data_IF_228140394869
#
_entry.id   IF_228140394869
#
_cell.length_a   1.000
_cell.length_b   1.000
_cell.length_c   1.000
_cell.angle_alpha   90.00
_cell.angle_beta   90.00
_cell.angle_gamma   90.00
#
_symmetry.space_group_name_H-M   'P 1'
#
loop_
_entity.id
_entity.type
_entity.pdbx_description
1 polymer ?
#
# COMPACT_ATOMS: atom_id res chain seq x y z
N UNK A 1 -0.39 100.13 8.49
CA UNK A 1 -1.17 98.95 7.35
C UNK A 1 -0.84 97.81 8.00
N UNK A 2 -1.23 97.05 8.66
CA UNK A 2 -1.05 95.87 9.12
C UNK A 2 -1.68 94.67 8.49
N UNK A 3 -0.92 93.90 7.73
CA UNK A 3 -1.93 92.71 7.13
C UNK A 3 -2.03 91.35 7.77
N UNK A 4 -2.83 90.80 8.42
CA UNK A 4 -3.14 90.02 8.86
C UNK A 4 -3.11 88.71 8.40
N UNK A 5 -1.79 87.73 8.69
CA UNK A 5 -2.00 86.51 8.11
C UNK A 5 -2.64 85.50 8.99
N UNK A 6 -3.57 84.59 8.03
CA UNK A 6 -4.64 84.28 8.31
C UNK A 6 -3.18 82.33 8.24
N UNK A 7 -3.98 81.67 9.71
CA UNK A 7 -3.37 80.19 9.63
C UNK A 7 -4.38 79.18 9.00
N UNK A 8 -3.96 78.51 7.83
CA UNK A 8 -4.38 77.48 8.00
C UNK A 8 -4.50 76.11 8.49
N UNK A 9 -5.58 75.40 8.81
CA UNK A 9 -5.28 74.38 9.50
C UNK A 9 -4.57 72.99 8.62
N UNK A 10 -3.85 72.69 9.45
CA UNK A 10 -3.39 70.72 8.85
C UNK A 10 -4.14 69.80 9.14
N UNK A 11 -4.73 69.37 8.30
CA UNK A 11 -5.40 68.04 8.21
C UNK A 11 -4.53 66.74 8.68
N UNK A 12 -4.74 66.55 9.80
CA UNK A 12 -3.59 65.01 10.37
C UNK A 12 -4.64 63.95 9.73
N UNK A 13 -3.78 62.85 8.92
CA UNK A 13 -4.87 62.30 8.23
C UNK A 13 -4.54 60.40 9.33
N UNK A 14 -5.52 60.25 10.02
CA UNK A 14 -5.28 59.12 11.10
C UNK A 14 -5.33 58.03 9.87
N UNK A 15 -4.24 57.16 9.96
CA UNK A 15 -4.01 55.65 8.75
C UNK A 15 -4.74 54.86 9.92
N UNK A 16 -5.68 54.64 9.68
CA UNK A 16 -6.40 53.32 10.94
C UNK A 16 -5.47 51.88 10.32
N UNK A 17 -4.40 51.26 10.98
CA UNK A 17 -3.96 50.04 10.87
C UNK A 17 -5.61 48.88 11.30
N UNK A 18 -5.88 48.07 10.16
CA UNK A 18 -6.22 47.23 10.38
C UNK A 18 -5.50 45.64 10.48
N UNK A 19 -5.08 45.70 12.20
CA UNK A 19 -4.40 44.32 11.79
C UNK A 19 -5.25 43.39 11.48
N UNK A 20 -4.97 42.76 10.97
CA UNK A 20 -5.42 41.10 10.57
C UNK A 20 -4.74 39.58 11.26
N UNK A 21 -6.23 39.99 12.00
CA UNK A 21 -5.55 38.58 13.19
C UNK A 21 -5.71 37.44 12.42
N UNK A 22 -4.46 36.96 11.78
CA UNK A 22 -4.19 35.35 11.10
C UNK A 22 -5.01 34.78 12.60
N UNK A 23 -5.97 33.93 12.48
CA UNK A 23 -6.37 32.93 13.33
C UNK A 23 -5.61 31.94 12.96
N UNK A 24 -4.58 30.24 14.18
CA UNK A 24 -4.01 29.93 13.69
C UNK A 24 -4.96 28.53 12.81
N UNK A 25 -4.95 28.43 11.71
CA UNK A 25 -5.45 27.14 11.31
C UNK A 25 -4.84 25.93 12.14
N UNK A 26 -5.24 25.30 12.84
CA UNK A 26 -4.70 24.67 13.50
C UNK A 26 -4.96 22.95 12.62
N UNK A 27 -3.58 22.75 12.47
CA UNK A 27 -2.64 21.58 11.31
C UNK A 27 -3.85 20.51 11.79
N UNK A 28 -4.51 20.15 10.57
CA UNK A 28 -5.53 18.91 11.14
C UNK A 28 -4.57 17.55 10.94
N UNK A 29 -4.98 17.03 12.26
CA UNK A 29 -4.15 15.77 12.82
C UNK A 29 -4.54 14.98 11.48
N UNK A 30 -3.24 13.91 10.97
CA UNK A 30 -3.51 12.71 9.97
C UNK A 30 -4.28 11.70 10.59
N UNK A 31 -5.47 11.43 10.02
CA UNK A 31 -6.24 10.42 10.24
C UNK A 31 -5.73 8.77 9.87
N UNK A 32 -5.37 8.62 11.35
CA UNK A 32 -4.80 7.41 11.37
C UNK A 32 -5.45 5.76 11.10
N UNK A 33 -6.96 6.12 11.36
CA UNK A 33 -7.57 5.03 11.23
C UNK A 33 -7.83 5.13 9.34
N UNK A 34 -7.65 6.25 8.33
CA UNK A 34 -7.30 6.37 7.25
C UNK A 34 -8.87 5.89 6.90
N UNK A 35 -9.82 6.48 7.02
CA UNK A 35 -11.16 6.49 7.05
C UNK A 35 -11.57 6.33 5.36
N UNK A 36 -11.22 7.43 5.21
CA UNK A 36 -11.47 8.34 3.29
C UNK A 36 -10.85 7.16 2.54
N UNK A 37 -9.62 6.19 2.54
CA UNK A 37 -9.61 5.31 2.15
C UNK A 37 -10.19 3.65 2.37
N UNK A 38 -10.34 3.49 3.43
CA UNK A 38 -11.24 2.25 3.52
C UNK A 38 -12.30 2.89 3.18
N UNK A 39 -13.18 3.97 2.86
CA UNK A 39 -14.52 4.09 2.38
C UNK A 39 -14.29 3.44 0.85
N UNK A 40 -13.18 3.78 -0.31
CA UNK A 40 -13.00 3.75 -1.66
C UNK A 40 -12.66 2.15 -1.83
N UNK A 41 -12.01 1.60 -0.83
CA UNK A 41 -11.47 0.40 -0.48
C UNK A 41 -13.09 -0.53 -0.28
N UNK A 42 -14.40 0.00 0.46
CA UNK A 42 -15.38 -1.18 0.43
C UNK A 42 -16.15 -0.79 -0.65
N UNK A 43 -15.92 0.60 -1.33
CA UNK A 43 -16.72 0.84 -2.53
C UNK A 43 -16.35 -0.04 -3.91
N UNK A 44 -15.19 -0.77 -4.06
CA UNK A 44 -14.73 -0.80 -5.22
C UNK A 44 -14.07 -1.87 -5.28
N UNK A 45 -13.04 -2.37 -4.28
CA UNK A 45 -12.49 -3.73 -4.21
C UNK A 45 -13.64 -4.44 -4.57
N UNK A 46 -13.62 -5.66 -4.94
CA UNK A 46 -14.21 -7.31 -5.17
C UNK A 46 -13.98 -8.25 -4.39
N UNK A 47 -14.34 -8.92 -3.11
CA UNK A 47 -13.55 -10.26 -2.93
C UNK A 47 -14.05 -11.55 -3.67
N UNK A 48 -13.31 -12.00 -4.08
CA UNK A 48 -13.28 -13.08 -5.08
C UNK A 48 -12.62 -14.35 -4.62
N UNK A 49 -12.99 -15.58 -5.10
CA UNK A 49 -12.35 -17.07 -4.67
C UNK A 49 -12.71 -16.98 -3.39
N UNK A 50 -14.30 -17.29 -2.58
CA UNK A 50 -14.21 -17.26 -1.37
C UNK A 50 -13.10 -16.21 -0.38
N UNK A 51 -12.90 -15.59 -0.88
CA UNK A 51 -11.93 -14.20 0.15
C UNK A 51 -10.43 -14.42 -0.40
N UNK A 52 -10.26 -15.37 -1.27
CA UNK A 52 -8.37 -15.29 -1.49
C UNK A 52 -8.01 -14.68 -2.14
N UNK A 53 -8.82 -13.94 -2.94
CA UNK A 53 -8.25 -12.94 -3.80
C UNK A 53 -9.18 -11.69 -4.09
N UNK A 54 -8.74 -10.45 -5.04
CA UNK A 54 -9.64 -9.71 -5.04
C UNK A 54 -9.27 -8.96 -6.54
N UNK A 55 -9.93 -8.23 -6.79
CA UNK A 55 -10.38 -7.16 -8.48
C UNK A 55 -10.99 -5.96 -7.78
N UNK A 56 -10.41 -4.79 -8.40
CA UNK A 56 -10.63 -3.64 -8.19
C UNK A 56 -11.38 -3.20 -9.30
N UNK A 57 -12.80 -2.48 -9.44
CA UNK A 57 -13.68 -1.66 -10.27
C UNK A 57 -12.73 -0.16 -10.47
N UNK A 58 -11.53 -0.77 -11.28
CA UNK A 58 -11.05 0.37 -11.89
C UNK A 58 -11.63 1.56 -12.42
N UNK A 59 -13.24 1.19 -12.95
CA UNK A 59 -14.13 2.15 -13.83
C UNK A 59 -14.90 3.27 -12.75
N UNK A 60 -14.94 2.48 -11.75
CA UNK A 60 -16.00 2.92 -10.60
C UNK A 60 -14.94 3.78 -9.73
N UNK A 61 -13.67 3.56 -9.20
CA UNK A 61 -12.47 4.42 -8.60
C UNK A 61 -12.59 5.54 -9.48
N UNK A 62 -12.67 5.24 -10.94
CA UNK A 62 -12.31 6.59 -11.67
C UNK A 62 -12.85 7.38 -11.53
N UNK A 63 -14.30 7.05 -11.32
CA UNK A 63 -15.92 8.13 -11.31
C UNK A 63 -15.06 8.98 -9.77
N UNK A 64 -14.66 8.10 -8.59
CA UNK A 64 -14.22 8.34 -7.31
C UNK A 64 -12.68 9.17 -7.40
N UNK A 65 -12.20 9.34 -8.53
CA UNK A 65 -10.82 9.72 -8.54
C UNK A 65 -10.20 11.13 -7.51
N UNK A 66 -11.28 11.64 -7.53
CA UNK A 66 -11.41 13.13 -6.63
C UNK A 66 -11.01 12.23 -5.05
N UNK A 67 -11.81 12.22 -4.66
CA UNK A 67 -11.73 11.66 -3.53
C UNK A 67 -10.60 10.45 -2.91
N UNK A 68 -10.06 9.39 -3.87
CA UNK A 68 -8.64 9.22 -3.99
C UNK A 68 -7.84 10.21 -3.98
N UNK A 69 -7.59 11.07 -4.93
CA UNK A 69 -6.44 12.42 -4.90
C UNK A 69 -7.11 13.59 -3.44
N UNK A 70 -7.66 12.88 -3.06
CA UNK A 70 -7.66 14.48 -1.75
C UNK A 70 -7.14 12.97 -0.54
N UNK A 71 -7.29 11.80 -0.71
CA UNK A 71 -6.79 11.19 0.44
C UNK A 71 -5.16 11.22 -0.19
N UNK A 72 -4.69 10.87 -0.93
CA UNK A 72 -3.18 10.74 -1.40
C UNK A 72 -2.75 12.51 -1.15
N UNK A 73 -3.31 13.56 -1.15
CA UNK A 73 -3.18 14.69 -0.23
C UNK A 73 -2.91 14.97 1.05
N UNK A 74 -3.78 14.38 1.88
CA UNK A 74 -3.47 13.89 3.09
C UNK A 74 -2.60 13.13 3.08
N UNK A 75 -1.89 12.30 2.49
CA UNK A 75 -0.48 11.35 3.11
C UNK A 75 0.54 12.51 2.43
N UNK A 76 0.58 13.06 1.59
CA UNK A 76 1.55 14.09 1.13
C UNK A 76 1.74 14.94 2.32
N UNK A 77 0.77 15.53 2.78
CA UNK A 77 0.79 16.52 4.50
C UNK A 77 1.80 16.53 5.06
N UNK A 78 1.92 14.72 5.56
CA UNK A 78 2.50 14.19 6.22
C UNK A 78 4.32 14.42 6.23
N UNK A 79 4.78 14.75 7.55
CA UNK A 79 6.26 15.38 7.15
C UNK A 79 7.62 13.94 7.48
N UNK A 80 8.44 13.68 7.22
CA UNK A 80 8.98 12.58 7.86
C UNK A 80 9.23 12.56 9.25
N UNK A 81 9.78 14.01 9.81
CA UNK A 81 9.55 13.62 11.48
C UNK A 81 8.30 13.37 11.82
N UNK A 82 7.17 13.79 11.55
CA UNK A 82 5.84 13.59 12.02
C UNK A 82 5.86 12.07 11.87
N UNK A 83 6.25 11.60 10.80
CA UNK A 83 6.20 9.89 11.07
C UNK A 83 6.97 9.33 11.52
N UNK A 84 8.25 9.78 12.06
CA UNK A 84 9.40 9.25 12.65
C UNK A 84 8.49 9.27 14.59
N UNK A 85 7.81 10.53 14.38
CA UNK A 85 7.52 10.47 15.85
C UNK A 85 5.94 9.50 16.13
N UNK A 86 5.45 8.54 15.31
CA UNK A 86 4.49 7.98 15.76
C UNK A 86 5.20 6.65 16.17
N UNK A 87 4.06 5.63 16.62
CA UNK A 87 4.33 4.28 16.55
C UNK A 87 4.95 3.72 15.22
N UNK A 88 5.75 2.43 15.64
CA UNK A 88 6.03 1.45 13.87
C UNK A 88 4.75 0.55 13.53
N UNK A 89 3.50 0.37 14.47
CA UNK A 89 2.32 -0.21 13.61
C UNK A 89 1.87 1.06 12.86
N UNK A 90 1.79 2.31 13.12
CA UNK A 90 1.38 3.44 12.70
C UNK A 90 2.02 3.53 11.48
N UNK A 91 3.55 3.77 11.44
CA UNK A 91 4.22 4.14 9.91
C UNK A 91 4.22 2.97 9.64
N UNK A 92 3.99 1.85 9.86
CA UNK A 92 3.67 0.27 9.25
C UNK A 92 2.78 0.50 7.96
N UNK A 93 1.38 0.80 8.95
CA UNK A 93 -0.17 0.71 8.06
C UNK A 93 -0.03 2.42 7.19
N UNK A 94 0.69 3.73 7.76
CA UNK A 94 0.79 4.37 6.50
C UNK A 94 1.75 4.26 5.51
N UNK A 95 2.76 3.59 5.29
CA UNK A 95 3.50 3.13 4.18
C UNK A 95 2.91 2.55 3.79
N UNK A 96 1.89 0.98 3.59
CA UNK A 96 1.40 0.39 2.84
C UNK A 96 0.19 0.84 2.43
N UNK A 97 -0.76 1.77 3.17
CA UNK A 97 -1.94 2.54 2.40
C UNK A 97 -1.66 3.36 1.28
N UNK A 98 0.29 3.81 2.08
CA UNK A 98 0.40 5.12 0.37
C UNK A 98 1.19 4.18 -0.74
N UNK A 99 1.17 2.69 -0.41
CA UNK A 99 1.89 2.00 -1.72
C UNK A 99 0.27 1.96 -2.39
N UNK A 100 -0.38 1.55 -1.55
CA UNK A 100 -1.43 1.02 -2.47
C UNK A 100 -2.20 1.83 -3.12
N UNK A 101 -2.65 2.89 -2.36
CA UNK A 101 -3.50 4.46 -3.16
C UNK A 101 -2.54 4.68 -4.30
N UNK A 102 -1.49 4.55 -3.91
CA UNK A 102 -0.64 5.25 -5.20
C UNK A 102 -0.45 4.68 -6.50
N UNK A 103 -0.51 3.36 -6.60
CA UNK A 103 -0.62 1.96 -6.69
C UNK A 103 -1.96 2.41 -8.09
N UNK A 104 -2.71 2.83 -7.56
CA UNK A 104 -4.33 2.53 -8.01
C UNK A 104 -4.55 4.05 -8.55
N UNK A 105 -4.14 5.27 -8.05
CA UNK A 105 -3.34 6.17 -8.88
C UNK A 105 -2.99 6.31 -10.01
N UNK A 106 -1.71 5.28 -9.77
CA UNK A 106 -1.36 6.12 -11.22
C UNK A 106 -1.28 4.51 -12.47
N UNK A 107 -2.08 3.27 -11.87
CA UNK A 107 -3.25 2.76 -12.73
C UNK A 107 -4.26 3.85 -13.70
N UNK A 108 -5.14 4.23 -12.65
CA UNK A 108 -6.05 5.25 -12.94
C UNK A 108 -5.71 6.46 -14.03
N UNK A 109 -4.45 7.01 -14.29
CA UNK A 109 -3.64 7.76 -14.86
C UNK A 109 -3.53 7.30 -16.53
N UNK A 110 -3.60 6.10 -16.48
CA UNK A 110 -3.87 5.30 -17.71
C UNK A 110 -5.12 4.81 -17.97
N UNK A 111 -5.72 4.40 -17.25
CA UNK A 111 -7.42 3.47 -17.87
C UNK A 111 -8.44 4.33 -18.52
N UNK A 112 -8.94 3.56 -19.09
CA UNK A 112 -9.06 2.11 -19.50
C UNK A 112 -8.18 1.50 -20.50
N UNK A 113 -7.03 2.40 -21.08
CA UNK A 113 -6.20 2.07 -22.27
C UNK A 113 -5.08 1.10 -21.01
N UNK A 114 -5.30 0.22 -20.98
CA UNK A 114 -4.53 -0.63 -19.67
C UNK A 114 -4.85 -1.93 -19.75
N UNK A 115 -4.10 -2.73 -20.01
CA UNK A 115 -4.12 -4.23 -19.75
C UNK A 115 -3.31 -4.91 -18.46
N UNK A 116 -2.17 -4.67 -18.17
CA UNK A 116 -1.42 -4.55 -17.67
C UNK A 116 -0.29 -3.64 -16.67
N UNK A 117 -0.17 -2.57 -15.43
CA UNK A 117 0.61 -2.37 -14.81
C UNK A 117 1.98 -2.19 -15.65
N UNK A 118 2.43 -3.09 -16.16
CA UNK A 118 4.10 -3.25 -16.50
C UNK A 118 3.98 -2.19 -17.68
N UNK A 119 2.67 -2.21 -18.32
CA UNK A 119 2.39 -0.92 -20.00
C UNK A 119 2.88 0.61 -19.35
N UNK A 120 3.07 0.79 -18.30
CA UNK A 120 3.15 2.06 -17.65
C UNK A 120 4.68 2.55 -17.52
N UNK A 121 5.54 1.37 -17.54
CA UNK A 121 7.48 1.59 -17.95
C UNK A 121 7.32 1.56 -18.98
N UNK A 122 8.77 1.25 -19.47
CA UNK A 122 9.51 1.19 -20.79
C UNK A 122 10.36 0.11 -21.07
N UNK A 123 10.94 0.02 -22.04
CA UNK A 123 12.04 -0.92 -22.07
C UNK A 123 13.29 -0.60 -21.29
N UNK A 124 13.48 0.52 -20.90
CA UNK A 124 14.88 0.70 -19.68
C UNK A 124 14.07 1.65 -18.27
N UNK A 125 12.65 1.42 -17.95
CA UNK A 125 12.72 1.82 -16.71
C UNK A 125 10.98 0.83 -16.52
N UNK A 126 11.05 0.73 -15.18
CA UNK A 126 10.14 -0.34 -14.49
C UNK A 126 9.24 0.63 -13.75
N UNK A 127 7.85 0.93 -14.05
CA UNK A 127 6.70 1.52 -13.99
C UNK A 127 6.84 1.73 -12.19
N UNK A 128 7.54 0.52 -11.28
CA UNK A 128 7.82 0.65 -9.84
C UNK A 128 8.68 1.92 -9.71
N UNK A 129 10.10 2.35 -10.23
CA UNK A 129 10.90 3.35 -9.87
C UNK A 129 10.68 4.18 -10.43
N UNK A 130 9.64 4.44 -11.53
CA UNK A 130 9.45 6.13 -11.74
C UNK A 130 8.83 6.90 -10.31
N UNK A 131 9.24 7.82 -10.21
CA UNK A 131 9.13 8.83 -8.89
C UNK A 131 8.17 9.71 -9.54
N UNK A 132 6.83 9.91 -8.48
CA UNK A 132 5.59 10.41 -8.72
C UNK A 132 4.56 10.46 -7.49
N UNK A 133 5.06 9.37 -6.97
CA UNK A 133 4.67 10.24 -5.31
C UNK A 133 5.04 10.78 -4.34
N UNK A 134 4.03 12.44 -3.78
CA UNK A 134 4.33 12.79 -3.05
C UNK A 134 4.42 12.33 -1.77
N UNK A 135 5.62 12.21 -1.05
CA UNK A 135 5.62 11.43 0.34
C UNK A 135 6.48 11.83 0.98
N UNK A 136 6.50 12.24 2.43
CA UNK A 136 7.59 12.59 3.40
C UNK A 136 8.52 13.83 3.35
N UNK A 137 7.44 14.84 2.16
CA UNK A 137 8.52 16.34 1.89
C UNK A 137 9.39 15.80 0.53
N UNK A 138 9.20 14.34 -0.15
CA UNK A 138 9.62 14.38 -1.28
C UNK A 138 8.99 13.83 -2.22
N UNK A 139 9.40 13.50 -3.49
CA UNK A 139 8.78 12.48 -4.80
C UNK A 139 9.11 11.23 -4.90
N UNK A 140 8.54 10.13 -4.41
CA UNK A 140 9.02 8.87 -4.47
C UNK A 140 9.08 7.93 -5.39
N UNK A 141 9.22 6.57 -5.44
CA UNK A 141 8.67 5.45 -6.43
C UNK A 141 8.06 4.81 -5.67
N UNK A 142 7.24 3.95 -5.71
CA UNK A 142 6.51 2.75 -5.05
C UNK A 142 7.93 1.23 -4.96
N UNK A 143 8.73 1.80 -5.65
CA UNK A 143 9.48 0.82 -5.46
C UNK A 143 10.96 1.48 -3.84
N UNK A 144 10.63 2.36 -3.94
CA UNK A 144 11.51 3.08 -2.69
C UNK A 144 10.41 3.31 -1.32
N UNK A 145 9.21 3.27 -2.06
CA UNK A 145 7.87 3.03 -0.59
C UNK A 145 8.49 1.12 -0.29
N UNK A 146 8.18 0.49 -0.91
CA UNK A 146 8.55 -0.98 -0.41
C UNK A 146 9.89 -1.57 -0.77
N UNK A 147 11.00 -0.77 -0.91
CA UNK A 147 12.58 -1.34 -0.56
C UNK A 147 13.16 -0.71 0.18
N UNK A 148 13.28 0.28 0.37
CA UNK A 148 13.81 1.29 1.13
C UNK A 148 12.72 1.67 2.20
N UNK A 149 11.71 1.60 2.66
CA UNK A 149 11.31 2.37 3.83
C UNK A 149 10.54 0.97 4.38
N UNK A 150 9.56 -0.19 3.42
CA UNK A 150 9.16 -0.78 4.48
C UNK A 150 10.00 -1.93 4.54
N UNK A 151 10.76 -2.75 3.52
CA UNK A 151 11.49 -3.67 3.87
C UNK A 151 12.82 -3.28 4.15
N UNK A 152 13.91 -2.22 4.90
CA UNK A 152 14.61 -1.57 5.34
C UNK A 152 14.68 -2.67 6.54
N UNK A 153 16.00 -2.84 6.13
CA UNK A 153 16.65 -4.10 7.43
C UNK A 153 16.29 -3.26 8.94
N UNK A 154 15.92 -4.11 9.68
CA UNK A 154 15.58 -3.30 11.35
C UNK A 154 14.77 -2.87 11.42
N UNK A 155 14.14 -1.84 10.58
CA UNK A 155 12.71 -1.20 10.57
C UNK A 155 11.76 -1.75 11.16
N UNK A 156 11.02 -2.53 10.24
CA UNK A 156 9.95 -3.51 10.52
C UNK A 156 10.29 -4.85 10.57
N UNK A 157 10.69 -5.63 10.00
CA UNK A 157 11.57 -6.88 10.20
C UNK A 157 10.57 -8.04 9.74
N UNK A 158 9.21 -7.30 9.13
CA UNK A 158 7.82 -8.30 8.96
C UNK A 158 7.90 -8.69 7.19
N UNK A 159 8.25 -9.87 7.21
CA UNK A 159 7.78 -10.55 5.47
C UNK A 159 6.39 -10.53 5.22
N UNK A 160 5.39 -9.95 5.96
CA UNK A 160 4.45 -10.40 5.56
C UNK A 160 3.49 -9.22 4.87
N UNK A 161 4.32 -7.92 4.92
CA UNK A 161 4.13 -6.98 4.02
C UNK A 161 3.70 -7.19 2.55
N UNK A 162 4.66 -8.43 2.25
CA UNK A 162 4.50 -9.02 0.85
C UNK A 162 3.48 -9.21 0.28
N UNK A 163 2.15 -9.59 1.35
CA UNK A 163 0.72 -9.93 1.07
C UNK A 163 0.09 -8.40 1.32
N UNK A 164 0.48 -7.54 2.09
CA UNK A 164 -0.23 -6.38 2.25
C UNK A 164 0.10 -5.34 1.40
N UNK A 165 0.93 -5.22 0.35
CA UNK A 165 1.57 -4.60 -0.83
C UNK A 165 0.79 -5.09 -2.09
N UNK A 166 0.04 -4.10 -2.87
CA UNK A 166 -0.80 -4.27 -4.07
C UNK A 166 -0.01 -3.88 -5.36
N UNK A 167 0.39 -4.54 -6.13
CA UNK A 167 1.07 -3.79 -7.52
C UNK A 167 -0.02 -4.02 -8.52
N UNK A 168 -1.63 -4.15 -7.95
CA UNK A 168 -2.45 -4.23 -9.28
C UNK A 168 -2.70 -4.87 -10.52
N UNK A 169 -1.78 -5.99 -9.99
CA UNK A 169 -1.92 -7.59 -10.88
C UNK A 169 -2.74 -8.72 -10.16
N UNK A 170 -3.09 -9.58 -11.46
CA UNK A 170 -4.16 -10.98 -11.21
C UNK A 170 -3.20 -11.68 -10.01
N UNK A 171 -1.45 -11.32 -10.59
CA UNK A 171 -0.65 -12.51 -9.06
C UNK A 171 -0.64 -11.64 -8.09
N UNK A 172 -0.93 -10.72 -7.78
CA UNK A 172 -0.90 -10.00 -6.41
C UNK A 172 -1.42 -11.04 -5.27
N UNK A 173 -1.01 -10.82 -4.10
CA UNK A 173 -1.81 -10.64 -2.85
C UNK A 173 -3.34 -10.10 -2.71
N UNK A 174 -4.47 -10.41 -2.76
CA UNK A 174 -5.51 -9.65 -2.72
C UNK A 174 -5.22 -7.92 -1.97
N UNK A 175 -5.57 -6.97 -2.94
CA UNK A 175 -5.89 -5.80 -1.86
C UNK A 175 -7.21 -5.92 -1.19
N UNK A 176 -6.95 -5.33 0.17
CA UNK A 176 -7.59 -5.66 1.05
C UNK A 176 -8.81 -4.36 1.01
N UNK A 177 -10.12 -4.90 1.25
CA UNK A 177 -11.26 -3.99 1.47
C UNK A 177 -11.86 -2.98 2.18
N UNK A 178 -10.48 -2.88 2.94
CA UNK A 178 -10.46 -1.91 3.82
C UNK A 178 -8.22 -1.71 4.16
N UNK A 179 -8.75 -0.47 4.71
CA UNK A 179 -7.05 0.21 5.07
C UNK A 179 -6.68 -0.55 6.25
N UNK A 180 -5.34 -0.50 6.01
CA UNK A 180 -4.71 -1.09 7.29
C UNK A 180 -4.22 -0.42 8.22
N UNK A 181 -4.45 -0.50 9.60
CA UNK A 181 -4.91 0.50 10.75
C UNK A 181 -3.66 -0.31 11.95
N UNK A 182 -3.34 0.79 12.41
CA UNK A 182 -2.11 0.28 13.53
C UNK A 182 -2.62 -0.58 14.88
N UNK A 183 -3.97 -0.58 15.03
CA UNK A 183 -4.63 -1.08 16.10
C UNK A 183 -4.94 -2.70 15.68
N UNK A 184 -5.17 -2.75 14.71
CA UNK A 184 -4.92 -4.41 13.96
C UNK A 184 -4.08 -4.59 13.16
N UNK A 185 -2.86 -4.13 12.61
CA UNK A 185 -2.40 -4.91 11.53
C UNK A 185 -1.54 -6.04 12.00
N UNK A 186 -1.34 -6.02 12.90
CA UNK A 186 -0.50 -7.89 13.16
C UNK A 186 -1.76 -8.57 12.19
N UNK A 187 -3.35 -8.73 13.08
CA UNK A 187 -4.00 -9.55 12.60
C UNK A 187 -4.51 -9.24 11.20
N UNK A 188 -4.44 -7.80 10.57
CA UNK A 188 -4.53 -7.64 9.32
C UNK A 188 -3.80 -8.91 8.40
N UNK A 189 -2.32 -8.28 8.75
CA UNK A 189 -1.36 -9.12 7.94
C UNK A 189 -1.13 -10.49 7.59
N UNK A 190 -1.84 -11.05 9.13
CA UNK A 190 -1.70 -12.78 9.54
C UNK A 190 -2.81 -13.12 8.22
N UNK A 191 -3.80 -12.13 8.06
CA UNK A 191 -5.25 -12.54 7.57
C UNK A 191 -4.64 -12.33 6.08
N UNK A 192 -4.14 -11.39 5.49
CA UNK A 192 -3.66 -10.91 4.31
C UNK A 192 -2.87 -12.31 3.82
N UNK A 193 -1.86 -12.83 4.65
CA UNK A 193 -0.97 -14.20 4.85
C UNK A 193 -1.87 -15.33 4.29
N UNK A 194 -2.66 -15.14 5.27
CA UNK A 194 -3.47 -16.60 5.16
C UNK A 194 -4.45 -16.82 4.04
N UNK A 195 -5.27 -15.46 3.69
CA UNK A 195 -5.54 -15.18 2.02
C UNK A 195 -5.03 -16.15 1.33
N UNK A 196 -3.67 -14.96 0.96
CA UNK A 196 -3.27 -15.55 0.21
C UNK A 196 -2.49 -16.86 -0.22
N UNK A 197 -2.23 -17.67 0.79
CA UNK A 197 -1.77 -18.59 0.91
C UNK A 197 -3.06 -19.86 1.32
N UNK A 198 -3.74 -19.36 0.73
CA UNK A 198 -5.39 -20.24 0.39
C UNK A 198 -5.60 -20.33 -0.73
N UNK A 199 -4.99 -19.58 -1.37
CA UNK A 199 -5.55 -19.16 -3.17
C UNK A 199 -4.55 -20.47 -3.84
N UNK A 200 -5.65 -21.72 -4.39
CA UNK A 200 -4.90 -22.59 -4.87
C UNK A 200 -4.50 -21.95 -6.28
N UNK A 201 -5.01 -21.50 -6.56
CA UNK A 201 -4.74 -21.33 -8.02
C UNK A 201 -3.36 -20.47 -8.51
N UNK A 202 -2.37 -19.98 -7.08
CA UNK A 202 -1.15 -19.38 -6.92
C UNK A 202 -0.51 -20.29 -5.84
N UNK A 203 -1.12 -20.94 -5.09
CA UNK A 203 -0.22 -22.08 -3.69
C UNK A 203 -0.91 -23.10 -3.70
N UNK A 204 -0.48 -24.21 -3.52
CA UNK A 204 -0.71 -25.82 -4.09
C UNK A 204 0.40 -26.32 -4.10
N UNK A 205 -0.38 -28.12 -3.20
CA UNK A 205 0.45 -29.05 -3.42
C UNK A 205 0.08 -29.73 -4.57
N UNK A 206 0.90 -29.84 -5.38
CA UNK A 206 0.91 -30.99 -6.72
C UNK A 206 1.33 -32.35 -6.55
N UNK A 207 -0.30 -33.27 -6.30
CA UNK A 207 -0.30 -34.22 -6.11
C UNK A 207 0.69 -35.61 -7.18
N UNK A 208 0.24 -34.71 -8.86
CA UNK A 208 1.44 -35.37 -9.54
C UNK A 208 2.17 -35.37 -9.65
N UNK A 209 3.00 -33.95 -9.02
CA UNK A 209 4.40 -33.63 -9.29
C UNK A 209 5.28 -33.98 -8.07
N UNK A 210 4.18 -34.29 -6.91
CA UNK A 210 4.76 -34.35 -5.39
C UNK A 210 5.61 -33.36 -4.76
N UNK A 211 5.06 -32.05 -5.37
CA UNK A 211 5.80 -30.95 -4.68
C UNK A 211 4.90 -29.89 -4.75
N UNK A 212 5.59 -28.62 -3.42
CA UNK A 212 5.09 -27.34 -4.15
C UNK A 212 4.63 -26.42 -5.15
N UNK A 213 3.26 -26.12 -5.40
CA UNK A 213 3.98 -25.27 -5.98
C UNK A 213 3.46 -23.79 -5.96
N UNK A 214 4.24 -22.98 -5.79
CA UNK A 214 3.85 -21.56 -5.11
C UNK A 214 3.54 -20.18 -5.89
N UNK A 215 3.61 -18.98 -5.79
CA UNK A 215 3.59 -17.92 -6.03
C UNK A 215 5.17 -17.62 -6.14
N UNK A 216 5.51 -17.06 -7.60
CA UNK A 216 6.66 -16.44 -7.80
C UNK A 216 7.39 -15.33 -6.94
N UNK A 217 6.18 -14.87 -6.25
CA UNK A 217 6.92 -13.96 -4.58
C UNK A 217 7.59 -14.50 -4.19
N UNK A 218 7.58 -16.10 -3.68
CA UNK A 218 8.28 -16.47 -3.21
C UNK A 218 9.72 -16.30 -3.26
N UNK A 219 9.79 -16.32 -4.61
CA UNK A 219 11.38 -16.74 -5.50
C UNK A 219 11.77 -15.17 -5.05
N UNK A 220 11.25 -14.19 -5.55
CA UNK A 220 11.53 -12.88 -5.45
C UNK A 220 12.18 -12.50 -4.34
N UNK A 221 11.47 -12.82 -3.23
CA UNK A 221 11.66 -12.10 -1.92
C UNK A 221 11.78 -13.45 -0.53
N UNK A 222 12.50 -14.45 -1.18
CA UNK A 222 12.82 -15.19 -0.17
C UNK A 222 13.58 -15.13 1.11
N UNK A 223 14.67 -14.29 0.56
CA UNK A 223 15.54 -13.87 1.33
C UNK A 223 14.76 -12.94 2.81
N UNK A 224 13.76 -12.40 2.34
CA UNK A 224 12.70 -11.56 3.78
C UNK A 224 11.82 -12.69 4.59
N UNK A 225 12.22 -14.17 4.49
CA UNK A 225 11.48 -15.55 4.76
C UNK A 225 12.54 -16.25 5.26
N UNK A 226 13.72 -15.61 5.33
CA UNK A 226 15.18 -16.24 5.79
C UNK A 226 15.94 -16.28 7.32
N UNK A 227 15.16 -14.50 7.06
CA UNK A 227 16.03 -13.72 8.57
C UNK A 227 15.23 -14.15 9.50
N UNK A 228 14.65 -14.81 9.99
CA UNK A 228 14.06 -15.27 11.68
C UNK A 228 13.16 -14.48 11.90
N UNK A 229 12.53 -13.48 10.75
CA UNK A 229 11.99 -12.31 11.34
C UNK A 229 10.20 -13.16 11.81
N UNK A 230 9.66 -12.52 12.74
CA UNK A 230 8.44 -13.29 13.34
C UNK A 230 8.45 -14.91 13.77
N UNK A 231 9.62 -15.15 13.96
CA UNK A 231 10.14 -16.52 14.06
C UNK A 231 9.65 -17.49 12.73
N UNK A 232 10.14 -16.92 11.89
CA UNK A 232 10.42 -17.50 10.06
C UNK A 232 11.64 -17.59 10.01
N UNK A 233 12.23 -18.65 9.78
CA UNK A 233 13.58 -18.60 9.94
C UNK A 233 13.77 -19.35 8.38
N UNK A 234 12.90 -20.06 7.62
CA UNK A 234 12.77 -20.45 6.21
C UNK A 234 11.75 -20.07 5.45
N UNK A 235 11.43 -20.61 4.02
CA UNK A 235 10.44 -20.47 3.60
C UNK A 235 9.30 -22.09 3.54
N UNK A 236 10.35 -22.98 3.90
CA UNK A 236 9.56 -24.35 3.82
C UNK A 236 9.10 -24.26 5.61
N UNK A 237 9.75 -23.39 6.76
CA UNK A 237 9.19 -22.72 7.85
C UNK A 237 7.77 -22.43 7.64
N UNK A 238 7.42 -21.47 6.86
CA UNK A 238 6.95 -20.22 6.19
C UNK A 238 5.42 -21.69 5.94
N UNK A 239 5.79 -22.42 4.80
CA UNK A 239 5.05 -23.02 4.41
C UNK A 239 4.27 -24.05 5.09
N UNK A 240 5.49 -24.71 5.80
CA UNK A 240 4.78 -25.78 7.06
C UNK A 240 3.13 -25.45 7.86
N UNK A 241 3.42 -23.64 8.31
CA UNK A 241 2.65 -23.44 9.29
C UNK A 241 1.29 -22.67 8.03
N UNK A 242 1.45 -23.38 7.08
CA UNK A 242 0.23 -23.00 6.07
C UNK A 242 -0.24 -24.18 5.53
N UNK A 243 0.26 -25.52 5.94
CA UNK A 243 0.06 -26.62 5.27
C UNK A 243 -1.29 -27.66 4.66
N UNK A 244 -2.03 -26.97 5.91
CA UNK A 244 -4.00 -27.17 5.79
C UNK A 244 -3.89 -26.13 4.83
N UNK A 245 -3.65 -25.04 4.13
CA UNK A 245 -3.90 -24.10 3.34
C UNK A 245 -3.03 -24.68 2.10
N UNK A 246 -2.76 -25.55 1.74
CA UNK A 246 -1.56 -25.62 0.78
C UNK A 246 -1.70 -26.89 0.59
N UNK A 247 -2.47 -28.50 0.93
CA UNK A 247 -3.12 -29.50 0.42
C UNK A 247 -4.13 -30.08 1.52
N UNK A 248 -4.65 -31.09 0.56
CA UNK A 248 -6.04 -31.42 1.12
C UNK A 248 -5.99 -32.79 1.98
N UNK A 249 -4.85 -33.35 1.04
CA UNK A 249 -4.23 -35.12 1.97
C UNK A 249 -3.77 -35.12 3.01
N UNK A 250 -4.19 -35.70 4.42
CA UNK A 250 -3.13 -35.33 5.57
C UNK A 250 -1.30 -35.79 5.47
N UNK A 251 -1.27 -36.78 4.66
CA UNK A 251 -0.06 -37.31 4.16
C UNK A 251 0.66 -36.03 3.30
N UNK A 252 -0.06 -35.27 2.48
CA UNK A 252 0.79 -34.26 1.55
C UNK A 252 1.10 -33.42 3.02
N UNK A 253 0.10 -32.76 3.70
CA UNK A 253 0.07 -32.02 4.74
C UNK A 253 1.63 -32.37 5.76
N UNK A 254 1.59 -33.52 5.84
CA UNK A 254 2.34 -34.29 6.83
C UNK A 254 3.92 -33.59 6.05
N UNK A 255 3.84 -34.19 5.04
CA UNK A 255 5.54 -33.83 3.96
C UNK A 255 5.88 -31.78 4.34
N UNK A 256 5.00 -31.38 4.40
CA UNK A 256 4.77 -29.51 4.55
C UNK A 256 5.36 -29.32 5.75
N UNK A 257 4.64 -29.94 6.63
CA UNK A 257 5.01 -29.79 7.83
C UNK A 257 6.38 -30.11 8.64
N UNK A 258 7.04 -31.64 7.46
CA UNK A 258 8.15 -32.11 8.07
C UNK A 258 9.08 -31.08 7.24
N UNK A 259 9.06 -30.00 6.51
CA UNK A 259 9.85 -29.48 5.35
C UNK A 259 10.42 -29.58 4.37
N UNK A 260 9.92 -31.22 4.36
CA UNK A 260 10.44 -31.79 2.61
C UNK A 260 9.54 -32.27 1.47
N UNK A 261 9.14 -30.94 1.29
CA UNK A 261 8.29 -30.72 0.41
C UNK A 261 9.33 -30.13 -1.16
N UNK A 262 9.63 -30.69 -1.91
CA UNK A 262 10.05 -29.61 -3.25
C UNK A 262 9.42 -28.39 -3.79
N UNK A 263 10.02 -27.97 -4.07
CA UNK A 263 8.95 -26.54 -4.35
C UNK A 263 9.82 -25.74 -5.74
N UNK A 264 8.16 -25.75 -6.35
CA UNK A 264 8.45 -25.12 -7.51
C UNK A 264 7.80 -23.57 -7.61
N UNK A 265 8.30 -22.62 -8.48
CA UNK A 265 7.78 -21.50 -8.56
C UNK A 265 6.39 -21.28 -9.85
N UNK A 266 5.24 -20.89 -9.72
CA UNK A 266 4.48 -20.73 -10.53
C UNK A 266 4.66 -19.22 -11.55
N UNK A 267 4.55 -19.39 -12.93
CA UNK A 267 4.43 -17.83 -14.06
C UNK A 267 3.59 -16.95 -12.69
N UNK A 268 4.04 -15.69 -12.80
CA UNK A 268 3.14 -14.54 -12.17
C UNK A 268 1.94 -13.80 -13.45
N UNK A 269 0.77 -13.84 -13.03
CA UNK A 269 -0.16 -13.56 -13.86
C UNK A 269 -0.02 -11.69 -13.69
N UNK A 270 0.38 -11.12 -14.74
CA UNK A 270 0.79 -9.78 -14.81
C UNK A 270 -0.46 -8.70 -15.42
N UNK A 271 -1.55 -9.65 -15.61
CA UNK A 271 -2.74 -8.65 -16.42
C UNK A 271 -3.44 -7.64 -15.44
N UNK A 272 -3.64 -6.99 -15.34
CA UNK A 272 -4.73 -5.87 -14.57
C UNK A 272 -5.97 -6.54 -13.87
N UNK A 273 -5.86 -6.48 -12.48
CA UNK A 273 -6.76 -7.07 -11.52
C UNK A 273 -7.78 -6.43 -11.72
N UNK A 274 -8.45 -5.93 -12.71
CA UNK A 274 -9.73 -5.01 -13.01
C UNK A 274 -10.68 -6.41 -13.16
N UNK A 275 -11.78 -5.70 -12.64
CA UNK A 275 -13.31 -6.46 -12.72
C UNK A 275 -13.98 -6.47 -13.99
N UNK A 276 -13.70 -7.42 -14.64
CA UNK A 276 -13.65 -7.29 -15.98
C UNK A 276 -15.55 -6.81 -16.04
N UNK A 277 -16.02 -6.49 -17.22
CA UNK A 277 -17.45 -6.52 -17.01
C UNK A 277 -17.62 -7.67 -18.25
#
# INVERSE_FOLDING_TARGET
>A
MIGSREARPTRRTVLAGMAALAWPVAAQSFDHAHAAWSALLKKHVVVVRGGQASQLRYAGMATDRAALQSYLATLSAVGAQALAGISKPQQMAFLINAYNASTVELVLGRYPKLASIKELGSLLSSPWKKAFVPLLGGTRSLDEIEHDMLRAPGRYDDPRIHFAVNCASVGCPPLREEAFVAERLDAQLDEQAARFMADRSRNRWSAAEQRLEVSKIFDWYGDDFRAGHRGIGSLDAFFARHADALADAPADRERIRAQRAPVAYLPYDWALNDVRR
#
